data_IF_900453179261
#
_entry.id   IF_900453179261
#
_cell.length_a   1.000
_cell.length_b   1.000
_cell.length_c   1.000
_cell.angle_alpha   90.00
_cell.angle_beta   90.00
_cell.angle_gamma   90.00
#
_symmetry.space_group_name_H-M   'P 1'
#
loop_
_entity.id
_entity.type
_entity.pdbx_description
1 polymer ?
#
# COMPACT_ATOMS: atom_id res chain seq x y z
N UNK A 1 -5.17 -12.92 32.85
CA UNK A 1 -5.37 -11.79 31.74
C UNK A 1 -4.37 -12.38 30.50
N UNK A 2 -4.95 -12.29 29.29
CA UNK A 2 -4.05 -12.62 28.74
C UNK A 2 -2.81 -10.99 28.34
N UNK A 3 -2.07 -11.93 27.75
CA UNK A 3 -0.76 -11.21 28.02
C UNK A 3 -1.13 -9.91 26.88
N UNK A 4 -1.65 -8.78 26.82
CA UNK A 4 -1.92 -8.19 25.23
C UNK A 4 -0.50 -8.13 24.41
N UNK A 5 -0.90 -9.07 23.02
CA UNK A 5 0.02 -8.73 22.24
C UNK A 5 -0.11 -7.63 21.16
N UNK A 6 1.43 -7.00 21.31
CA UNK A 6 1.64 -5.87 20.17
C UNK A 6 0.62 -5.74 19.57
N UNK A 7 -0.03 -4.15 19.01
CA UNK A 7 -0.71 -3.86 17.90
C UNK A 7 0.32 -4.10 16.39
N UNK A 8 -0.50 -5.05 15.45
CA UNK A 8 0.45 -4.75 14.39
C UNK A 8 -0.69 -4.26 13.18
N UNK A 9 0.16 -3.24 12.48
CA UNK A 9 -0.65 -3.05 11.01
C UNK A 9 0.14 -3.37 9.81
N UNK A 10 -0.33 -4.04 8.52
CA UNK A 10 0.09 -4.73 7.85
C UNK A 10 -0.02 -3.58 6.72
N UNK A 11 0.72 -3.07 5.76
CA UNK A 11 0.01 -2.64 4.47
C UNK A 11 1.24 -3.13 3.50
N UNK A 12 0.17 -3.93 2.62
CA UNK A 12 0.55 -4.29 1.31
C UNK A 12 0.43 -3.38 -0.11
N UNK A 13 1.38 -3.61 -0.77
CA UNK A 13 0.66 -3.08 -2.15
C UNK A 13 0.16 -3.91 -2.76
N UNK A 14 -0.75 -4.19 -3.65
CA UNK A 14 -1.25 -5.05 -4.52
C UNK A 14 -0.81 -5.90 -5.20
N UNK A 15 -1.14 -4.83 -6.98
CA UNK A 15 -0.46 -5.16 -8.19
C UNK A 15 1.15 -5.51 -8.19
N UNK A 16 1.56 -6.60 -8.61
CA UNK A 16 2.89 -7.48 -8.17
C UNK A 16 3.44 -7.79 -6.91
N UNK A 17 2.60 -8.14 -6.03
CA UNK A 17 2.67 -8.27 -4.47
C UNK A 17 1.20 -8.92 -4.02
N UNK A 18 -0.20 -8.83 -3.78
CA UNK A 18 -1.43 -9.66 -3.89
C UNK A 18 -1.25 -10.79 -4.72
N UNK A 19 -1.49 -9.69 -6.06
CA UNK A 19 -1.54 -10.08 -7.09
C UNK A 19 -0.72 -10.08 -8.27
N UNK A 20 -0.64 -11.39 -8.97
CA UNK A 20 0.80 -11.49 -9.51
C UNK A 20 0.46 -10.57 -11.00
N UNK A 21 -0.25 -9.99 -10.95
CA UNK A 21 -0.41 -8.96 -12.54
C UNK A 21 -0.97 -7.92 -12.15
N UNK A 22 -0.81 -6.74 -13.02
CA UNK A 22 -1.15 -5.33 -12.74
C UNK A 22 -2.74 -5.24 -13.37
N UNK A 23 -3.34 -4.92 -12.61
CA UNK A 23 -4.79 -4.73 -12.68
C UNK A 23 -4.86 -3.25 -13.25
N UNK A 24 -4.26 -2.58 -13.43
CA UNK A 24 -4.59 -1.41 -14.66
C UNK A 24 -3.81 -2.32 -15.85
N UNK A 25 -2.69 -2.57 -15.82
CA UNK A 25 -1.61 -2.64 -17.02
C UNK A 25 -2.98 -4.19 -18.06
N UNK A 26 -3.30 -5.30 -17.16
CA UNK A 26 -4.41 -6.09 -17.90
C UNK A 26 -5.35 -5.40 -18.14
N UNK A 27 -6.27 -3.71 -18.33
CA UNK A 27 -6.96 -3.41 -18.71
C UNK A 27 -6.65 -2.50 -20.28
N UNK A 28 -5.37 -2.16 -19.38
CA UNK A 28 -4.89 -0.68 -20.45
C UNK A 28 -4.22 -1.99 -21.94
N UNK A 29 -3.83 -3.37 -21.62
CA UNK A 29 -3.43 -4.16 -22.89
C UNK A 29 -4.82 -4.43 -23.79
N UNK A 30 -5.72 -5.05 -22.73
CA UNK A 30 -6.90 -5.66 -23.69
C UNK A 30 -7.99 -4.55 -23.82
N UNK A 31 -8.07 -3.44 -23.40
CA UNK A 31 -9.07 -2.86 -23.91
C UNK A 31 -8.86 -1.44 -23.95
N UNK A 32 -7.61 -0.97 -23.40
CA UNK A 32 -7.37 0.89 -23.47
C UNK A 32 -6.28 0.87 -24.54
N UNK A 33 -5.37 1.87 -23.90
CA UNK A 33 -4.20 2.04 -24.96
C UNK A 33 -3.72 0.99 -25.42
N UNK A 34 -3.41 -0.02 -25.44
CA UNK A 34 -3.25 -1.46 -25.76
C UNK A 34 -1.41 -1.55 -25.08
N UNK A 35 -0.88 -2.50 -25.48
CA UNK A 35 0.66 -2.91 -24.70
C UNK A 35 1.52 -1.99 -25.39
N UNK A 36 1.85 -1.78 -26.85
CA UNK A 36 2.67 -1.06 -26.99
C UNK A 36 2.87 0.29 -26.52
N UNK A 37 1.63 0.97 -26.88
CA UNK A 37 1.27 2.01 -26.09
C UNK A 37 1.56 2.56 -24.86
N UNK A 38 0.70 1.39 -24.05
CA UNK A 38 1.19 1.59 -22.30
C UNK A 38 2.64 1.31 -22.09
N UNK A 39 3.54 0.72 -22.79
CA UNK A 39 4.85 0.40 -22.19
C UNK A 39 5.80 1.46 -22.83
N UNK A 40 5.19 2.07 -23.83
CA UNK A 40 5.81 3.99 -24.59
C UNK A 40 5.59 4.58 -23.21
N UNK A 41 4.21 4.84 -22.37
CA UNK A 41 3.67 5.59 -20.62
C UNK A 41 4.70 5.19 -20.39
N UNK A 42 4.88 3.96 -19.38
CA UNK A 42 5.51 3.22 -18.65
C UNK A 42 7.44 4.05 -18.29
N UNK A 43 7.55 4.35 -19.84
CA UNK A 43 9.15 4.45 -20.33
C UNK A 43 9.12 5.99 -20.05
N UNK A 44 8.33 6.91 -20.43
CA UNK A 44 8.02 8.54 -20.26
C UNK A 44 8.37 8.73 -18.73
N UNK A 45 7.46 7.34 -17.70
CA UNK A 45 7.28 7.73 -15.95
C UNK A 45 8.94 7.50 -15.90
N UNK A 46 9.42 6.30 -16.03
CA UNK A 46 10.69 6.06 -15.77
C UNK A 46 11.78 7.23 -15.98
N UNK A 47 11.20 7.84 -17.22
CA UNK A 47 12.67 8.88 -17.55
C UNK A 47 12.02 10.01 -16.76
N UNK A 48 11.06 10.13 -16.12
CA UNK A 48 11.06 11.24 -15.81
C UNK A 48 10.08 12.33 -16.58
N UNK A 49 9.94 12.07 -18.02
CA UNK A 49 9.49 12.97 -19.05
C UNK A 49 8.07 13.30 -18.67
N UNK A 50 7.00 12.48 -17.82
CA UNK A 50 5.60 12.57 -17.37
C UNK A 50 5.87 12.64 -16.29
N UNK A 51 5.06 13.08 -15.43
CA UNK A 51 4.80 12.32 -14.10
C UNK A 51 3.68 11.01 -13.99
N UNK A 52 3.91 10.17 -12.66
CA UNK A 52 3.05 8.92 -13.17
C UNK A 52 1.36 9.28 -13.33
N UNK A 53 1.21 10.74 -11.99
CA UNK A 53 -0.38 10.95 -12.48
C UNK A 53 -1.05 11.21 -13.75
N UNK A 54 0.10 12.09 -14.42
CA UNK A 54 -0.21 12.43 -15.94
C UNK A 54 -0.32 11.03 -16.94
N UNK A 55 0.72 10.46 -16.82
CA UNK A 55 0.71 9.53 -17.56
C UNK A 55 -0.89 8.57 -17.58
N UNK A 56 -0.87 8.09 -16.17
CA UNK A 56 -2.22 7.33 -15.38
C UNK A 56 -3.71 8.00 -16.19
N UNK A 57 -3.71 9.10 -15.72
CA UNK A 57 -4.73 9.94 -16.59
C UNK A 57 -5.24 9.64 -17.88
N UNK A 58 -3.99 9.57 -18.64
CA UNK A 58 -4.26 8.92 -20.25
C UNK A 58 -4.21 7.30 -20.05
N UNK A 59 -3.72 6.69 -19.47
CA UNK A 59 -3.65 5.30 -19.41
C UNK A 59 -5.32 4.94 -18.90
N UNK A 60 -6.02 5.30 -18.07
CA UNK A 60 -7.10 5.26 -17.78
C UNK A 60 -8.03 5.77 -18.25
N UNK A 61 -8.10 7.17 -18.74
CA UNK A 61 -8.93 7.58 -20.12
C UNK A 61 -8.86 7.15 -21.24
N UNK A 62 -8.16 6.36 -21.45
CA UNK A 62 -7.76 5.03 -23.08
C UNK A 62 -9.55 4.42 -22.98
N UNK A 63 -9.90 3.63 -21.56
CA UNK A 63 -10.59 2.71 -21.28
C UNK A 63 -12.03 3.45 -21.76
N UNK A 64 -12.72 2.42 -23.14
CA UNK A 64 -14.27 3.17 -23.46
C UNK A 64 -15.06 1.48 -23.21
N UNK A 65 -15.03 1.31 -21.75
CA UNK A 65 -16.00 -0.30 -21.67
C UNK A 65 -16.33 0.06 -20.28
N UNK A 66 -17.76 -0.72 -19.89
CA UNK A 66 -18.50 -1.01 -18.92
C UNK A 66 -17.37 -1.16 -17.97
N UNK A 67 -17.59 -0.93 -16.30
CA UNK A 67 -16.71 -1.50 -15.46
C UNK A 67 -16.86 -3.27 -15.67
N UNK A 68 -17.67 -3.46 -15.17
CA UNK A 68 -18.32 -5.30 -15.24
C UNK A 68 -17.42 -5.89 -16.44
N UNK A 69 -18.11 -4.98 -17.95
CA UNK A 69 -16.81 -5.87 -18.55
C UNK A 69 -15.40 -5.72 -18.86
N UNK A 70 -15.48 -5.18 -18.14
CA UNK A 70 -13.55 -4.78 -18.01
C UNK A 70 -13.04 -5.65 -16.83
N UNK A 71 -14.26 -5.92 -15.67
CA UNK A 71 -13.80 -6.60 -14.79
C UNK A 71 -13.57 -8.10 -15.34
N UNK A 72 -14.28 -8.33 -15.92
CA UNK A 72 -14.48 -10.10 -16.90
C UNK A 72 -13.21 -10.20 -17.52
N UNK A 73 -12.59 -9.33 -17.94
CA UNK A 73 -11.08 -9.57 -18.50
C UNK A 73 -9.92 -9.57 -17.51
N UNK A 74 -9.86 -8.37 -16.35
CA UNK A 74 -9.15 -9.12 -15.40
C UNK A 74 -9.24 -10.27 -14.29
N UNK A 75 -10.63 -10.92 -13.91
CA UNK A 75 -10.98 -11.83 -13.71
C UNK A 75 -10.01 -13.23 -14.03
N UNK A 76 -10.14 -13.35 -15.58
CA UNK A 76 -8.99 -14.58 -16.14
C UNK A 76 -8.10 -14.05 -16.51
N UNK A 77 -7.57 -13.04 -15.95
CA UNK A 77 -5.63 -12.69 -16.12
C UNK A 77 -5.16 -12.85 -14.27
N UNK A 78 -5.85 -12.51 -13.71
CA UNK A 78 -5.46 -12.04 -12.14
C UNK A 78 -5.37 -13.38 -11.40
N UNK A 79 -4.00 -13.46 -10.87
CA UNK A 79 -3.79 -14.72 -10.20
C UNK A 79 -3.36 -14.17 -9.25
N UNK A 80 -4.34 -14.76 -7.70
CA UNK A 80 -4.01 -14.37 -6.34
C UNK A 80 -2.56 -15.46 -5.91
N UNK A 81 -1.46 -14.67 -5.36
CA UNK A 81 -0.55 -15.11 -4.07
C UNK A 81 -1.09 -16.38 -3.61
N UNK A 82 -0.28 -17.75 -4.06
CA UNK A 82 -1.22 -19.17 -3.29
C UNK A 82 -1.15 -18.98 -1.87
N UNK A 83 -0.18 -17.87 -0.90
CA UNK A 83 -0.08 -17.66 0.57
C UNK A 83 -0.95 -16.87 1.24
N UNK A 84 -1.47 -15.82 0.34
CA UNK A 84 -2.42 -14.92 0.74
C UNK A 84 -3.35 -14.95 1.31
N UNK A 85 -4.65 -15.97 0.94
CA UNK A 85 -5.97 -16.25 1.93
C UNK A 85 -5.24 -17.14 2.96
N UNK A 86 -4.33 -17.68 3.43
CA UNK A 86 -3.66 -18.01 4.67
C UNK A 86 -3.26 -16.99 5.62
N UNK A 87 -2.30 -16.18 4.89
CA UNK A 87 -1.84 -15.21 5.58
C UNK A 87 -3.35 -13.87 5.97
N UNK A 88 -3.97 -13.51 5.13
CA UNK A 88 -5.21 -12.97 5.73
C UNK A 88 -5.69 -13.68 6.38
N UNK A 89 -6.19 -14.80 6.78
CA UNK A 89 -6.93 -15.38 7.75
C UNK A 89 -6.17 -15.28 8.86
N UNK A 90 -4.83 -15.48 8.96
CA UNK A 90 -3.97 -15.23 9.99
C UNK A 90 -3.87 -13.83 11.01
N UNK A 91 -3.80 -13.19 9.66
CA UNK A 91 -3.91 -11.76 10.35
C UNK A 91 -5.17 -11.64 11.13
N UNK A 92 -6.47 -12.23 10.98
CA UNK A 92 -7.69 -11.87 11.19
C UNK A 92 -7.62 -12.63 12.69
N UNK A 93 -7.67 -14.10 12.68
CA UNK A 93 -7.35 -14.83 13.61
C UNK A 93 -6.12 -14.08 15.30
N UNK A 94 -5.00 -12.92 14.71
CA UNK A 94 -4.07 -12.60 15.51
C UNK A 94 -4.65 -10.74 15.52
N UNK A 95 -5.81 -10.29 15.54
CA UNK A 95 -6.04 -9.30 15.82
C UNK A 95 -5.08 -8.14 14.85
N UNK A 96 -4.29 -8.31 13.78
CA UNK A 96 -3.59 -7.82 12.58
C UNK A 96 -4.54 -7.18 11.52
N UNK A 97 -4.26 -5.64 11.75
CA UNK A 97 -4.32 -4.54 11.00
C UNK A 97 -3.81 -4.64 9.58
N UNK A 98 -4.68 -5.26 8.61
CA UNK A 98 -3.92 -5.39 7.27
C UNK A 98 -4.62 -4.59 6.55
N UNK A 99 -4.05 -3.95 5.67
CA UNK A 99 -4.76 -2.81 4.66
C UNK A 99 -3.78 -2.84 3.37
N UNK A 100 -4.46 -2.83 2.17
CA UNK A 100 -4.09 -2.76 1.18
C UNK A 100 -3.71 -1.25 0.78
N UNK A 101 -2.33 -0.93 0.35
CA UNK A 101 -2.30 0.35 -0.57
C UNK A 101 -1.49 0.56 -1.99
N UNK A 102 -2.03 0.87 -2.67
CA UNK A 102 -1.97 1.04 -3.69
C UNK A 102 -1.96 2.24 -4.79
N UNK A 103 -1.61 2.79 -6.10
CA UNK A 103 -1.42 3.36 -6.31
C UNK A 103 -2.26 3.46 -8.01
N UNK A 104 -3.22 2.12 -7.25
CA UNK A 104 -4.22 1.85 -8.23
C UNK A 104 -5.69 2.52 -7.89
N UNK A 105 -7.22 1.87 -8.50
CA UNK A 105 -8.26 2.75 -8.28
C UNK A 105 -9.01 1.75 -6.78
N UNK A 106 -9.42 2.48 -6.49
CA UNK A 106 -10.27 1.57 -4.99
C UNK A 106 -11.43 1.10 -5.83
N UNK A 107 -11.97 1.52 -6.12
CA UNK A 107 -13.62 0.61 -6.93
C UNK A 107 -13.01 -1.13 -8.06
N UNK A 108 -11.72 -0.77 -8.26
CA UNK A 108 -11.25 -1.95 -9.24
C UNK A 108 -10.65 -2.68 -8.06
N UNK A 109 -9.77 -2.25 -7.39
CA UNK A 109 -9.14 -3.19 -5.94
C UNK A 109 -10.23 -3.96 -5.30
N UNK A 110 -11.40 -3.37 -4.72
CA UNK A 110 -12.78 -3.82 -3.84
C UNK A 110 -13.14 -5.04 -4.68
N UNK A 111 -13.88 -4.98 -5.91
CA UNK A 111 -14.20 -5.98 -6.85
C UNK A 111 -13.38 -6.94 -6.85
N UNK A 112 -11.82 -6.92 -6.88
CA UNK A 112 -10.97 -8.28 -7.14
C UNK A 112 -10.70 -9.15 -6.09
N UNK A 113 -10.85 -8.30 -4.94
CA UNK A 113 -10.75 -8.91 -3.23
C UNK A 113 -11.75 -9.53 -3.00
N UNK A 114 -13.23 -8.82 -3.10
CA UNK A 114 -14.68 -9.81 -3.31
C UNK A 114 -14.83 -11.20 -3.67
N UNK A 115 -14.42 -10.58 -5.02
CA UNK A 115 -14.20 -11.64 -5.97
C UNK A 115 -13.29 -12.90 -5.55
N UNK A 116 -12.04 -12.64 -5.48
CA UNK A 116 -11.29 -13.81 -4.88
C UNK A 116 -11.27 -14.43 -3.59
N UNK A 117 -11.22 -13.49 -2.81
CA UNK A 117 -11.96 -13.79 -1.16
C UNK A 117 -13.02 -13.97 -0.73
N UNK A 118 -14.14 -13.76 -0.92
CA UNK A 118 -15.73 -13.41 -1.20
C UNK A 118 -15.96 -12.26 0.13
N UNK A 119 -17.03 -12.04 0.38
CA UNK A 119 -17.32 -10.49 0.56
C UNK A 119 -17.07 -10.01 1.99
N UNK A 120 -17.17 -11.11 2.62
CA UNK A 120 -17.36 -11.58 4.35
C UNK A 120 -15.61 -11.39 4.91
N UNK A 121 -14.74 -11.88 3.44
CA UNK A 121 -13.43 -11.75 4.38
C UNK A 121 -12.63 -10.38 4.13
N UNK A 122 -12.94 -10.08 2.39
CA UNK A 122 -12.57 -9.11 1.68
C UNK A 122 -12.89 -7.60 2.47
N UNK A 123 -14.34 -7.54 3.53
CA UNK A 123 -14.59 -6.73 4.27
C UNK A 123 -13.76 -6.12 5.25
N UNK A 124 -12.82 -7.15 5.81
CA UNK A 124 -11.75 -6.77 6.53
C UNK A 124 -10.55 -6.15 6.10
N UNK A 125 -10.31 -5.99 4.98
CA UNK A 125 -9.00 -5.21 4.20
C UNK A 125 -9.50 -4.07 4.25
N UNK A 126 -8.56 -3.38 5.17
CA UNK A 126 -8.39 -1.47 4.32
C UNK A 126 -7.89 -1.83 2.87
N UNK A 127 -8.43 -0.34 2.19
CA UNK A 127 -8.07 -0.08 0.88
C UNK A 127 -7.61 1.22 0.92
N UNK A 128 -6.41 2.20 0.97
CA UNK A 128 -5.94 2.85 0.78
C UNK A 128 -5.28 3.39 -0.76
N UNK A 129 -6.11 3.75 -1.52
CA UNK A 129 -5.68 4.04 -2.55
C UNK A 129 -6.34 5.09 -3.06
N UNK A 130 -6.17 5.26 -4.32
CA UNK A 130 -6.98 6.78 -5.37
C UNK A 130 -8.28 5.79 -5.32
N UNK A 131 -9.31 7.13 -5.90
CA UNK A 131 -10.87 7.04 -6.38
C UNK A 131 -10.75 6.71 -7.77
N UNK A 132 -12.27 6.60 -8.15
CA UNK A 132 -12.49 6.45 -9.81
C UNK A 132 -13.85 7.01 -9.97
N UNK A 133 -14.01 7.96 -11.15
CA UNK A 133 -15.42 7.95 -11.57
C UNK A 133 -15.69 7.44 -12.78
N UNK A 134 -16.08 6.28 -13.10
CA UNK A 134 -16.48 5.17 -14.26
C UNK A 134 -17.74 5.48 -14.74
N UNK A 135 -17.93 6.41 -15.80
CA UNK A 135 -19.54 6.18 -16.05
C UNK A 135 -20.14 4.83 -16.40
N UNK A 136 -21.35 4.64 -15.81
CA UNK A 136 -21.97 2.95 -16.14
C UNK A 136 -22.18 2.65 -17.58
N UNK A 137 -21.94 3.53 -18.29
CA UNK A 137 -22.02 3.25 -19.85
C UNK A 137 -20.83 2.89 -20.29
N UNK A 138 -19.77 3.13 -19.62
CA UNK A 138 -18.35 2.65 -20.18
C UNK A 138 -17.53 3.84 -20.82
N UNK A 139 -18.36 4.97 -21.34
CA UNK A 139 -17.67 6.09 -22.44
C UNK A 139 -16.46 6.74 -21.62
N UNK A 140 -16.56 6.75 -20.30
CA UNK A 140 -15.39 7.42 -19.34
C UNK A 140 -14.68 6.42 -18.12
N UNK A 141 -13.63 6.90 -17.77
CA UNK A 141 -13.06 6.34 -16.83
C UNK A 141 -11.96 7.93 -16.13
N UNK A 142 -12.38 8.15 -15.22
CA UNK A 142 -11.57 9.40 -14.33
C UNK A 142 -11.32 9.14 -12.80
N UNK A 143 -9.46 8.75 -13.11
CA UNK A 143 -9.17 8.79 -11.46
C UNK A 143 -9.41 9.88 -10.61
N UNK A 144 -9.72 9.72 -9.58
CA UNK A 144 -10.17 11.18 -8.27
C UNK A 144 -8.84 10.59 -7.60
N UNK A 145 -7.54 11.26 -7.80
CA UNK A 145 -6.61 11.80 -6.79
C UNK A 145 -6.41 11.57 -4.69
N UNK A 146 -6.12 10.72 -4.76
CA UNK A 146 -5.86 10.78 -3.13
C UNK A 146 -5.10 11.94 -2.57
N UNK A 147 -3.96 11.87 -3.12
CA UNK A 147 -3.11 13.56 -2.90
C UNK A 147 -3.00 13.90 -3.77
N UNK A 148 -2.76 15.67 -4.23
CA UNK A 148 -2.95 16.48 -4.96
C UNK A 148 -1.12 16.78 -5.10
N UNK A 149 -0.35 15.71 -5.99
CA UNK A 149 0.90 15.35 -6.43
C UNK A 149 1.35 14.50 -7.38
N UNK A 150 2.33 14.91 -7.67
CA UNK A 150 2.82 14.14 -8.96
C UNK A 150 2.59 12.62 -9.32
N UNK A 151 2.77 12.08 -7.92
CA UNK A 151 2.06 10.74 -7.76
C UNK A 151 0.88 10.07 -7.99
N UNK A 152 0.06 11.00 -7.72
CA UNK A 152 -1.33 11.08 -7.74
C UNK A 152 -1.55 9.95 -5.95
N UNK A 153 -1.11 9.16 -5.57
CA UNK A 153 -0.80 9.03 -3.83
C UNK A 153 0.15 8.78 -3.19
N UNK A 154 0.52 9.78 -2.48
CA UNK A 154 1.60 9.36 -1.76
C UNK A 154 2.03 8.26 -0.67
N UNK A 155 2.13 6.92 -1.39
CA UNK A 155 2.19 5.93 -0.02
C UNK A 155 2.95 5.91 1.23
N UNK A 156 4.09 7.01 1.01
CA UNK A 156 4.76 7.13 2.56
C UNK A 156 3.77 8.82 3.69
N UNK A 157 3.16 8.93 2.69
CA UNK A 157 2.08 9.92 3.59
C UNK A 157 1.23 8.70 4.38
N UNK A 158 0.53 7.79 3.77
CA UNK A 158 -0.66 7.36 3.90
C UNK A 158 0.33 6.34 4.90
N UNK A 159 1.21 5.79 4.67
CA UNK A 159 1.79 4.86 5.91
C UNK A 159 1.85 5.90 7.35
N UNK A 160 2.47 6.93 7.30
CA UNK A 160 2.39 7.29 8.11
C UNK A 160 1.26 7.60 8.78
N UNK A 161 -0.23 8.05 8.39
CA UNK A 161 -1.39 8.36 8.88
C UNK A 161 -1.55 7.41 9.21
N UNK A 162 -1.52 6.02 8.73
CA UNK A 162 -1.68 4.37 9.34
C UNK A 162 -1.03 4.44 10.44
N UNK A 163 -0.02 4.48 10.62
CA UNK A 163 0.98 4.65 11.63
C UNK A 163 0.15 5.54 12.70
N UNK A 164 -0.49 6.67 12.48
CA UNK A 164 -0.85 7.33 13.70
C UNK A 164 -1.90 7.58 14.28
N UNK A 165 -2.95 6.83 13.28
CA UNK A 165 -4.43 5.92 13.75
C UNK A 165 -4.09 4.68 14.75
N UNK A 166 -3.11 3.76 13.91
CA UNK A 166 -2.60 2.80 15.02
C UNK A 166 -2.37 3.12 16.21
N UNK A 167 -1.89 4.35 16.42
CA UNK A 167 -0.73 4.56 17.55
C UNK A 167 -2.17 5.34 19.12
N UNK A 168 -3.53 5.71 18.34
CA UNK A 168 -4.54 6.19 19.33
C UNK A 168 -5.31 4.87 19.58
N UNK A 169 -5.09 3.92 18.78
CA UNK A 169 -5.83 2.71 18.94
C UNK A 169 -4.87 1.88 20.01
N UNK A 170 -3.97 2.13 19.71
CA UNK A 170 -2.76 1.16 20.86
C UNK A 170 -2.28 1.70 22.69
N UNK A 171 -2.54 1.39 23.31
CA UNK A 171 -2.33 1.43 25.44
C UNK A 171 -0.77 2.18 25.32
N UNK A 172 -1.14 3.44 26.22
CA UNK A 172 -0.43 4.49 26.31
C UNK A 172 1.51 4.06 26.21
N UNK A 173 1.42 2.51 26.86
CA UNK A 173 2.84 2.12 26.87
C UNK A 173 3.33 1.15 25.67
N UNK A 174 2.16 1.63 24.89
CA UNK A 174 2.45 0.70 23.30
C UNK A 174 2.92 1.23 22.39
N UNK A 175 3.78 1.09 21.23
CA UNK A 175 4.33 1.38 20.44
C UNK A 175 3.64 0.29 18.94
N UNK A 176 2.52 0.63 18.62
CA UNK A 176 2.79 -0.38 16.96
C UNK A 176 3.91 -0.24 16.12
N UNK A 177 3.53 -1.97 16.29
CA UNK A 177 4.60 -2.43 14.97
C UNK A 177 3.92 -2.20 13.19
N UNK A 178 4.46 -1.41 12.42
CA UNK A 178 4.35 -1.13 11.17
C UNK A 178 4.84 -2.10 10.19
N UNK A 179 4.37 -2.83 9.39
CA UNK A 179 4.85 -3.60 8.42
C UNK A 179 4.62 -3.43 7.37
N UNK A 180 5.72 -3.03 6.21
CA UNK A 180 5.15 -2.68 4.59
C UNK A 180 5.75 -4.46 3.66
N UNK A 181 4.87 -4.28 2.91
CA UNK A 181 5.00 -5.59 2.08
C UNK A 181 5.27 -5.19 0.88
N UNK A 182 5.60 -5.31 -0.28
CA UNK A 182 5.50 -4.42 -1.81
C UNK A 182 6.65 -5.05 -3.11
N UNK A 183 6.90 -4.56 -3.67
CA UNK A 183 7.19 -5.31 -4.69
C UNK A 183 8.35 -4.31 -5.39
N UNK A 184 7.54 -3.10 -5.56
CA UNK A 184 7.48 -1.70 -7.06
C UNK A 184 8.73 -0.67 -6.72
N UNK A 185 8.56 0.19 -7.51
CA UNK A 185 9.22 1.71 -7.33
C UNK A 185 8.39 2.34 -6.69
N UNK A 186 6.94 2.30 -7.25
CA UNK A 186 5.96 2.71 -6.23
C UNK A 186 6.58 3.21 -4.49
N UNK A 187 6.71 1.81 -4.56
CA UNK A 187 6.69 1.88 -2.74
C UNK A 187 8.05 1.98 -1.68
N UNK A 188 8.77 2.54 -3.05
CA UNK A 188 10.39 3.06 -2.29
C UNK A 188 10.42 3.82 -1.10
N UNK A 189 9.20 4.42 -1.19
CA UNK A 189 8.88 6.00 -0.26
C UNK A 189 8.79 5.32 0.98
N UNK A 190 7.56 4.67 0.89
CA UNK A 190 6.73 3.92 1.75
C UNK A 190 7.07 2.83 2.53
N UNK A 191 8.48 2.33 1.92
CA UNK A 191 9.44 1.16 2.90
C UNK A 191 10.44 1.97 3.55
N UNK A 192 10.35 3.11 3.30
CA UNK A 192 11.53 3.74 4.86
C UNK A 192 10.72 4.12 5.94
N UNK A 193 8.88 4.26 6.26
CA UNK A 193 8.04 4.75 7.05
C UNK A 193 8.42 3.22 7.90
N UNK A 194 8.05 2.51 7.40
CA UNK A 194 7.62 0.77 8.14
C UNK A 194 8.96 0.57 8.86
N UNK A 195 8.76 -0.45 9.84
CA UNK A 195 9.44 -0.98 11.16
C UNK A 195 10.17 -2.32 10.38
N UNK A 196 9.37 -2.74 9.45
CA UNK A 196 9.62 -4.12 8.89
C UNK A 196 9.35 -4.42 7.56
N UNK A 197 10.16 -4.04 6.67
CA UNK A 197 9.52 -3.91 4.94
C UNK A 197 10.10 -5.44 4.86
N UNK A 198 9.13 -6.03 4.14
CA UNK A 198 9.05 -7.31 2.96
C UNK A 198 8.74 -6.94 1.36
N UNK A 199 10.01 -7.65 0.93
CA UNK A 199 10.02 -6.77 -0.33
C UNK A 199 10.77 -8.34 -1.41
N UNK A 200 9.26 -8.78 -2.71
CA UNK A 200 9.26 -9.46 -3.36
C UNK A 200 10.19 -9.74 -3.87
N UNK A 201 11.03 -10.96 -4.09
CA UNK A 201 12.58 -10.93 -4.45
C UNK A 201 12.60 -11.42 -6.09
N UNK A 202 13.27 -10.61 -6.49
CA UNK A 202 13.68 -10.34 -7.88
C UNK A 202 13.45 -9.18 -8.35
N UNK A 203 12.63 -7.82 -7.84
CA UNK A 203 12.02 -6.92 -8.40
C UNK A 203 12.29 -5.76 -7.87
N UNK A 204 12.08 -5.38 -8.16
CA UNK A 204 12.85 -3.54 -8.46
C UNK A 204 12.41 -3.13 -6.73
N UNK A 205 11.86 -3.36 -5.69
CA UNK A 205 11.89 -3.05 -4.38
C UNK A 205 13.36 -3.83 -3.44
N UNK A 206 13.08 -5.37 -4.32
CA UNK A 206 14.35 -5.85 -3.87
C UNK A 206 15.86 -4.94 -4.39
N UNK A 207 16.26 -4.58 -5.32
CA UNK A 207 17.51 -4.00 -6.13
C UNK A 207 17.48 -2.90 -5.72
N UNK A 208 16.68 -2.45 -5.22
CA UNK A 208 16.37 -0.81 -4.32
C UNK A 208 17.06 -1.06 -3.33
N UNK A 209 16.75 -1.99 -2.45
CA UNK A 209 16.94 -2.26 -1.21
C UNK A 209 18.18 -2.56 -0.46
N UNK A 210 18.86 -3.37 -1.24
CA UNK A 210 20.48 -3.98 -1.86
C UNK A 210 21.14 -2.84 -1.92
N UNK A 211 20.86 -2.38 -3.36
CA UNK A 211 21.49 -0.22 -3.97
C UNK A 211 21.93 0.36 -2.46
N UNK A 212 20.68 0.80 -1.83
CA UNK A 212 20.32 1.82 -0.65
C UNK A 212 20.52 1.18 0.70
N UNK A 213 21.38 -0.39 0.67
CA UNK A 213 21.47 -0.57 2.20
C UNK A 213 19.64 -0.75 3.50
N UNK A 214 19.31 -0.58 2.83
CA UNK A 214 17.62 -0.83 3.37
C UNK A 214 17.36 -2.25 3.92
N UNK A 215 17.19 -2.31 5.20
CA UNK A 215 16.80 -3.38 5.93
C UNK A 215 15.50 -4.02 5.35
N UNK A 216 15.40 -5.64 4.61
CA UNK A 216 14.02 -6.02 4.21
C UNK A 216 14.61 -7.37 4.75
N UNK A 217 13.25 -7.92 4.05
CA UNK A 217 13.01 -9.64 4.15
C UNK A 217 12.39 -10.02 3.00
N UNK A 218 13.22 -10.54 1.94
CA UNK A 218 12.70 -11.13 0.77
C UNK A 218 11.95 -11.95 0.93
N UNK A 219 11.12 -12.13 -0.13
CA UNK A 219 9.56 -13.16 -0.08
C UNK A 219 9.35 -13.71 -1.72
N UNK A 220 8.94 -15.15 -1.18
CA UNK A 220 8.64 -15.44 -2.55
C UNK A 220 7.37 -15.77 -3.27
N UNK A 221 6.12 -15.80 -1.55
CA UNK A 221 5.11 -15.61 -1.36
C UNK A 221 4.71 -15.34 -0.57
N UNK A 222 3.27 -14.96 0.15
CA UNK A 222 2.49 -14.46 1.72
C UNK A 222 2.91 -15.63 2.56
N UNK A 223 2.85 -17.06 2.29
CA UNK A 223 3.61 -17.99 3.04
C UNK A 223 4.70 -17.80 3.86
N UNK A 224 5.45 -17.03 3.02
CA UNK A 224 6.89 -16.76 4.02
C UNK A 224 6.47 -15.33 4.63
N UNK A 225 6.33 -14.90 3.99
CA UNK A 225 5.68 -13.47 4.55
C UNK A 225 5.23 -13.90 6.01
N UNK A 226 4.07 -14.75 6.14
CA UNK A 226 3.14 -15.20 7.46
C UNK A 226 4.04 -15.77 8.56
N UNK A 227 4.95 -17.09 7.86
CA UNK A 227 5.96 -17.41 8.73
C UNK A 227 7.04 -16.41 9.30
N UNK A 228 7.47 -15.35 8.82
CA UNK A 228 8.44 -14.20 9.07
C UNK A 228 7.30 -13.38 10.37
N UNK A 229 5.98 -13.34 9.73
CA UNK A 229 5.54 -12.21 10.70
C UNK A 229 5.31 -13.03 12.31
N UNK A 230 5.46 -14.05 12.23
CA UNK A 230 4.92 -15.20 13.35
C UNK A 230 6.28 -15.13 13.63
N UNK A 231 7.66 -15.15 13.34
CA UNK A 231 8.66 -15.12 14.17
C UNK A 231 8.78 -13.95 15.00
N UNK A 232 8.40 -12.63 14.11
CA UNK A 232 8.71 -11.41 14.86
C UNK A 232 7.45 -11.27 16.00
N UNK A 233 6.51 -11.60 16.00
CA UNK A 233 5.23 -11.76 17.14
C UNK A 233 6.25 -12.26 17.92
N UNK A 234 6.55 -13.49 17.61
CA UNK A 234 6.93 -13.80 18.84
C UNK A 234 8.08 -13.47 19.41
N UNK A 235 9.48 -12.66 19.17
CA UNK A 235 10.75 -12.25 19.13
C UNK A 235 10.07 -10.85 20.38
N UNK A 236 9.07 -10.20 19.26
CA UNK A 236 8.44 -9.26 20.34
C UNK A 236 7.95 -8.97 21.41
N UNK A 237 7.05 -10.41 21.77
CA UNK A 237 6.44 -11.01 22.69
C UNK A 237 7.52 -11.10 23.60
N UNK A 238 8.50 -12.17 23.80
CA UNK A 238 9.45 -12.44 24.32
C UNK A 238 10.27 -11.20 24.95
N UNK A 239 10.51 -10.28 23.89
CA UNK A 239 11.38 -9.21 24.49
C UNK A 239 11.14 -8.25 25.46
N UNK A 240 10.23 -7.97 24.81
CA UNK A 240 9.40 -6.41 25.11
C UNK A 240 8.18 -6.91 26.11
N UNK A 241 7.53 -7.95 25.99
CA UNK A 241 5.78 -8.06 26.01
C UNK A 241 4.90 -7.08 26.00
N UNK A 242 5.09 -6.52 24.46
CA UNK A 242 3.99 -5.63 23.81
C UNK A 242 4.16 -4.15 24.45
N UNK A 243 4.97 -4.13 25.26
CA UNK A 243 4.93 -2.75 25.85
C UNK A 243 6.59 -1.99 25.57
N UNK A 244 6.62 -0.95 25.22
CA UNK A 244 7.45 0.18 24.32
C UNK A 244 7.58 0.40 23.37
N UNK A 245 8.45 0.04 23.16
CA UNK A 245 8.77 0.26 21.20
C UNK A 245 9.04 -1.34 20.83
N UNK A 246 8.63 -1.83 19.35
CA UNK A 246 8.85 -2.91 19.04
C UNK A 246 10.15 -3.15 19.15
N UNK A 247 10.39 -4.61 18.85
CA UNK A 247 12.26 -5.35 18.79
C UNK A 247 12.85 -4.31 17.50
N UNK A 248 11.95 -4.39 16.27
CA UNK A 248 12.33 -3.80 15.31
C UNK A 248 11.93 -2.54 14.70
N UNK A 249 11.89 -1.51 15.94
CA UNK A 249 11.42 -0.33 15.59
C UNK A 249 12.53 0.75 14.90
N UNK A 250 11.59 1.02 14.03
CA UNK A 250 12.24 2.17 12.70
C UNK A 250 12.67 3.33 13.20
N UNK A 251 13.69 3.86 13.96
CA UNK A 251 13.67 5.22 14.45
C UNK A 251 13.80 5.89 13.37
N UNK A 252 13.83 5.93 12.09
CA UNK A 252 14.03 7.13 11.02
C UNK A 252 12.79 7.06 10.31
N UNK A 253 11.65 6.41 10.34
CA UNK A 253 10.32 6.22 10.05
C UNK A 253 10.01 7.61 11.16
N UNK A 254 10.58 7.63 12.52
CA UNK A 254 9.85 9.01 12.75
C UNK A 254 10.67 10.13 12.76
N UNK A 255 11.93 9.90 11.96
CA UNK A 255 12.77 11.45 11.82
C UNK A 255 11.70 12.32 11.48
N UNK A 256 10.84 12.20 10.64
CA UNK A 256 10.08 13.49 9.83
C UNK A 256 9.08 13.59 10.79
N UNK A 257 8.58 12.80 11.64
CA UNK A 257 7.54 13.75 13.18
C UNK A 257 8.49 14.79 13.52
N UNK A 258 9.73 15.02 13.62
CA UNK A 258 10.09 16.23 14.54
C UNK A 258 9.94 17.00 13.89
N UNK A 259 10.09 16.78 12.11
CA UNK A 259 10.12 18.27 11.28
C UNK A 259 8.80 18.43 11.47
N UNK A 260 8.01 18.33 11.35
CA UNK A 260 6.26 18.39 11.38
C UNK A 260 5.95 18.89 12.13
N UNK A 261 6.22 18.46 13.85
CA UNK A 261 6.17 18.81 14.77
C UNK A 261 6.68 20.17 15.01
N UNK A 262 7.71 20.82 13.98
CA UNK A 262 8.65 21.98 14.85
C UNK A 262 7.98 23.31 13.58
N UNK A 263 6.95 22.43 12.44
CA UNK A 263 6.57 23.37 11.84
C UNK A 263 4.96 23.57 12.04
N UNK A 264 4.67 23.27 12.91
CA UNK A 264 3.18 22.87 13.45
C UNK A 264 2.54 24.29 14.28
N UNK A 265 4.31 24.50 15.27
CA UNK A 265 4.30 25.08 16.26
C UNK A 265 4.70 26.73 15.71
N UNK A 266 4.48 26.61 14.37
CA UNK A 266 5.31 28.24 14.00
C UNK A 266 4.48 28.73 13.34
N UNK A 267 3.07 28.59 13.23
CA UNK A 267 2.06 29.45 12.85
C UNK A 267 1.07 30.02 13.92
N UNK A 268 1.48 30.61 15.19
CA UNK A 268 0.97 31.51 15.44
C UNK A 268 0.58 32.52 14.69
N UNK A 269 -0.12 33.11 14.28
CA UNK A 269 -0.40 35.01 13.94
C UNK A 269 0.02 36.01 14.85
N UNK A 270 0.78 36.61 14.56
CA UNK A 270 0.60 38.13 15.14
C UNK A 270 -0.55 38.98 14.69
N UNK A 271 -1.64 38.84 15.75
CA UNK A 271 -2.89 39.36 15.70
C UNK A 271 -2.30 40.99 15.82
N UNK A 272 -3.02 42.35 15.00
CA UNK A 272 -3.25 43.52 15.19
C UNK A 272 -3.41 44.19 13.80
N UNK A 273 -4.67 45.04 13.93
CA UNK A 273 -5.43 46.11 14.64
C UNK A 273 -6.35 46.76 13.68
N UNK A 274 -7.86 46.11 13.70
CA UNK A 274 -8.33 47.38 13.41
C UNK A 274 -8.62 49.30 13.87
N UNK A 275 -7.99 50.41 13.32
CA UNK A 275 -8.52 51.11 13.68
C UNK A 275 -8.58 51.59 12.07
#
# INVERSE_FOLDING_TARGET
MANPTRKIVCFSDFDGTIFMQDTGHVLFDNLGCGEERRQMLDEQIKSGERSFREVSEEMWGSLRVPFEDGFEVMKKELEIDQGFKEFHQFCIDNGIIFNVISAGLKPILRKVLDTFLGEDESSQIGIVANDAQIKSDGSEWKPIWRHETELGHDKALSVKEGRAQAEELSDENEVPLIIFIGDGVSDLAAAREADVLFARKGLRLEEYCIEHQIPYIGFDSFTDVKREVENIMKEDQEKTGGVGKPVRFNPRANMWRRVSSKQAVRCDLPMMSMT
#
